data_IF_634215158647
#
_entry.id   IF_634215158647
#
_cell.length_a   1.000
_cell.length_b   1.000
_cell.length_c   1.000
_cell.angle_alpha   90.00
_cell.angle_beta   90.00
_cell.angle_gamma   90.00
#
_symmetry.space_group_name_H-M   'P 1'
#
loop_
_entity.id
_entity.type
_entity.pdbx_description
1 polymer ?
#
# COMPACT_ATOMS: atom_id res chain seq x y z
N UNK A 1 11.53 3.34 -5.57
CA UNK A 1 10.33 3.08 -4.50
C UNK A 1 9.60 4.20 -5.03
N UNK A 2 9.68 5.69 -4.93
CA UNK A 2 8.96 6.80 -5.42
C UNK A 2 8.56 6.60 -6.97
N UNK A 3 8.97 5.82 -7.50
CA UNK A 3 7.97 5.69 -9.20
C UNK A 3 7.25 4.47 -9.44
N UNK A 4 7.54 3.32 -8.40
CA UNK A 4 6.39 2.63 -8.35
C UNK A 4 5.14 2.91 -7.35
N UNK A 5 5.32 2.95 -6.37
CA UNK A 5 4.28 4.16 -5.88
C UNK A 5 2.97 5.17 -6.70
N UNK A 6 3.73 6.01 -7.48
CA UNK A 6 3.05 6.95 -8.20
C UNK A 6 2.37 5.70 -9.15
N UNK A 7 3.26 5.64 -9.94
CA UNK A 7 2.63 4.10 -10.82
C UNK A 7 1.32 3.81 -10.66
N UNK A 8 1.61 2.98 -9.35
CA UNK A 8 0.42 2.50 -8.42
C UNK A 8 -0.56 3.38 -8.06
N UNK A 9 -0.47 4.45 -7.94
CA UNK A 9 -1.58 5.05 -7.51
C UNK A 9 -2.38 5.79 -8.57
N UNK A 10 -1.93 6.03 -10.07
CA UNK A 10 -2.63 6.62 -10.91
C UNK A 10 -2.98 4.95 -11.37
N UNK A 11 -2.77 4.24 -11.16
CA UNK A 11 -3.48 2.48 -11.65
C UNK A 11 -4.60 2.41 -10.63
N UNK A 12 -5.29 2.95 -9.71
CA UNK A 12 -5.99 2.64 -8.56
C UNK A 12 -7.24 3.42 -9.12
N UNK A 13 -6.61 4.96 -9.15
CA UNK A 13 -7.19 6.00 -9.45
C UNK A 13 -8.32 6.05 -10.75
N UNK A 14 -7.23 5.61 -11.51
CA UNK A 14 -8.30 4.51 -12.70
C UNK A 14 -9.29 3.72 -12.84
N UNK A 15 -8.53 2.46 -12.03
CA UNK A 15 -9.43 1.64 -11.88
C UNK A 15 -11.20 2.02 -11.28
N UNK A 16 -11.05 2.96 -10.18
CA UNK A 16 -12.09 3.74 -9.74
C UNK A 16 -12.86 4.61 -10.50
N UNK A 17 -12.74 5.16 -11.22
CA UNK A 17 -12.72 5.70 -12.47
C UNK A 17 -13.90 5.19 -13.42
N UNK A 18 -13.10 3.87 -14.04
CA UNK A 18 -13.62 3.17 -14.94
C UNK A 18 -14.86 2.43 -13.87
N UNK A 19 -14.48 1.92 -12.50
CA UNK A 19 -15.97 1.62 -11.85
C UNK A 19 -17.15 2.67 -11.57
N UNK A 20 -17.07 4.13 -11.83
CA UNK A 20 -17.92 4.96 -11.91
C UNK A 20 -18.44 5.30 -12.65
N UNK A 21 -17.57 5.40 -14.42
CA UNK A 21 -17.76 5.24 -15.24
C UNK A 21 -18.94 4.26 -15.81
N UNK A 22 -18.69 3.01 -14.99
CA UNK A 22 -19.79 1.85 -15.26
C UNK A 22 -20.82 1.40 -15.28
N UNK A 23 -20.90 2.14 -14.02
CA UNK A 23 -22.29 2.43 -12.94
C UNK A 23 -23.02 3.74 -13.41
N UNK A 24 -22.50 4.62 -14.26
CA UNK A 24 -23.36 5.39 -14.90
C UNK A 24 -24.03 4.97 -15.88
N UNK A 25 -22.71 4.03 -16.67
CA UNK A 25 -23.25 3.58 -18.23
C UNK A 25 -24.64 2.43 -17.48
N UNK A 26 -24.41 1.80 -16.68
CA UNK A 26 -25.11 0.91 -16.34
C UNK A 26 -27.06 1.31 -15.96
N UNK A 27 -26.61 2.53 -15.28
CA UNK A 27 -28.11 3.36 -14.72
C UNK A 27 -27.99 4.16 -15.88
N UNK A 28 -27.47 4.57 -16.80
CA UNK A 28 -28.24 5.45 -18.20
C UNK A 28 -29.10 4.06 -18.89
N UNK A 29 -28.46 3.07 -19.24
CA UNK A 29 -29.13 1.81 -20.10
C UNK A 29 -30.28 1.67 -19.37
N UNK A 30 -30.80 1.61 -17.98
CA UNK A 30 -31.94 1.47 -17.10
C UNK A 30 -32.77 2.48 -17.77
N UNK A 31 -32.47 3.97 -17.35
CA UNK A 31 -32.83 5.22 -17.66
C UNK A 31 -33.88 5.39 -19.13
N UNK A 32 -33.01 4.75 -19.95
CA UNK A 32 -33.16 4.61 -21.53
C UNK A 32 -34.45 3.34 -21.94
N UNK A 33 -33.76 2.44 -20.77
CA UNK A 33 -35.17 1.46 -21.15
C UNK A 33 -36.94 2.36 -20.43
N UNK A 34 -36.79 2.56 -19.28
CA UNK A 34 -37.96 2.88 -18.68
C UNK A 34 -38.39 3.49 -19.21
N UNK A 35 -38.40 4.41 -20.65
CA UNK A 35 -39.05 5.38 -21.78
C UNK A 35 -39.63 4.38 -23.02
N UNK A 36 -39.10 3.36 -23.08
CA UNK A 36 -39.37 2.03 -24.47
C UNK A 36 -40.48 1.41 -24.20
N UNK A 37 -40.92 0.45 -24.52
CA UNK A 37 -41.91 -0.65 -24.32
C UNK A 37 -41.54 -1.64 -22.88
N UNK A 38 -42.59 -1.90 -22.34
CA UNK A 38 -42.11 -2.88 -20.81
C UNK A 38 -41.38 -3.59 -20.92
N UNK A 39 -41.67 -4.46 -21.95
CA UNK A 39 -40.76 -5.43 -22.33
C UNK A 39 -39.34 -5.04 -22.15
N UNK A 40 -38.44 -3.75 -23.06
CA UNK A 40 -37.22 -3.15 -23.03
C UNK A 40 -37.20 -2.78 -21.71
N UNK A 41 -37.86 -2.24 -21.14
CA UNK A 41 -38.00 -1.55 -19.32
C UNK A 41 -37.46 -3.05 -18.29
N UNK A 42 -37.84 -3.68 -18.56
CA UNK A 42 -37.74 -5.05 -18.43
C UNK A 42 -36.37 -5.72 -18.46
N UNK A 43 -36.09 -5.55 -19.70
CA UNK A 43 -34.25 -6.44 -20.16
C UNK A 43 -33.41 -5.68 -19.71
N UNK A 44 -33.61 -3.84 -20.12
CA UNK A 44 -32.37 -3.30 -19.76
C UNK A 44 -32.15 -2.96 -17.86
N UNK A 45 -33.43 -2.98 -17.17
CA UNK A 45 -33.62 -3.35 -15.81
C UNK A 45 -32.82 -4.57 -15.17
N UNK A 46 -32.97 -5.41 -15.81
CA UNK A 46 -32.55 -6.75 -16.30
C UNK A 46 -31.05 -6.40 -16.32
N UNK A 47 -30.26 -6.33 -17.54
CA UNK A 47 -29.16 -6.25 -17.65
C UNK A 47 -28.14 -5.12 -16.67
N UNK A 48 -29.08 -4.20 -16.73
CA UNK A 48 -28.34 -2.72 -15.41
C UNK A 48 -27.99 -3.27 -14.01
N UNK A 49 -28.63 -4.57 -13.90
CA UNK A 49 -28.06 -4.97 -12.75
C UNK A 49 -27.27 -5.37 -12.19
N UNK A 50 -26.80 -6.37 -13.87
CA UNK A 50 -25.70 -7.28 -13.85
C UNK A 50 -24.70 -6.43 -14.31
N UNK A 51 -25.06 -5.42 -14.83
CA UNK A 51 -23.33 -4.30 -15.14
C UNK A 51 -23.47 -3.70 -13.65
N UNK A 52 -23.93 -3.35 -12.97
CA UNK A 52 -23.79 -2.65 -11.88
C UNK A 52 -23.03 -3.75 -11.13
N UNK A 53 -23.36 -5.10 -11.05
CA UNK A 53 -22.34 -5.96 -10.09
C UNK A 53 -21.11 -6.28 -10.87
N UNK A 54 -20.73 -6.14 -12.01
CA UNK A 54 -19.57 -5.79 -12.30
C UNK A 54 -19.01 -4.79 -12.25
N UNK A 55 -19.43 -3.43 -12.07
CA UNK A 55 -18.89 -2.62 -11.65
C UNK A 55 -18.36 -2.28 -9.96
N UNK A 56 -19.12 -2.68 -9.12
CA UNK A 56 -18.91 -2.68 -8.13
C UNK A 56 -17.96 -3.92 -7.58
N UNK A 57 -17.88 -4.99 -8.15
CA UNK A 57 -16.77 -5.71 -8.03
C UNK A 57 -15.28 -5.43 -8.55
N UNK A 58 -15.20 -4.28 -9.53
CA UNK A 58 -14.28 -3.09 -10.21
C UNK A 58 -13.91 -2.44 -8.66
N UNK A 59 -14.68 -2.07 -8.39
CA UNK A 59 -14.87 -0.70 -7.45
C UNK A 59 -13.91 -1.86 -5.71
N UNK A 60 -14.36 -2.80 -5.57
CA UNK A 60 -13.35 -3.90 -4.36
C UNK A 60 -12.30 -3.86 -4.82
N UNK A 61 -12.18 -4.90 -6.11
CA UNK A 61 -10.95 -4.87 -6.44
C UNK A 61 -9.72 -3.61 -6.94
N UNK A 62 -10.25 -2.08 -6.79
CA UNK A 62 -9.84 -0.97 -6.35
C UNK A 62 -9.14 -0.85 -5.50
N UNK A 63 -9.97 -1.18 -3.94
CA UNK A 63 -10.41 -1.10 -2.62
C UNK A 63 -8.70 -1.97 -2.13
N UNK A 64 -9.12 -3.06 -2.54
CA UNK A 64 -7.85 -4.20 -2.41
C UNK A 64 -6.94 -3.43 -2.83
N UNK A 65 -6.29 -2.93 -4.34
CA UNK A 65 -5.24 -2.66 -4.84
C UNK A 65 -4.63 -1.65 -3.72
N UNK A 66 -5.85 -0.77 -3.60
CA UNK A 66 -5.34 0.40 -2.39
C UNK A 66 -4.43 0.05 -1.11
N UNK A 67 -5.05 -1.08 -0.51
CA UNK A 67 -4.67 -1.54 0.67
C UNK A 67 -3.47 -2.46 0.25
N UNK A 68 -3.03 -2.93 -0.75
CA UNK A 68 -1.82 -3.72 -0.97
C UNK A 68 -1.21 -2.13 -0.96
N UNK A 69 -0.96 -1.24 -2.18
CA UNK A 69 -0.12 0.01 -2.36
C UNK A 69 -0.07 0.57 -0.53
N UNK A 70 -1.04 0.74 0.39
CA UNK A 70 -0.14 1.33 1.74
C UNK A 70 0.67 0.72 2.36
N UNK A 71 0.01 -0.83 2.61
CA UNK A 71 1.02 -1.89 3.24
C UNK A 71 2.68 -2.07 2.55
N UNK A 72 2.96 -2.14 1.29
CA UNK A 72 4.10 -1.39 0.50
C UNK A 72 4.19 -0.09 0.93
N UNK A 73 3.51 0.78 1.33
CA UNK A 73 4.37 2.11 1.79
C UNK A 73 4.51 1.99 3.30
N UNK A 74 3.99 1.25 4.07
CA UNK A 74 4.25 0.79 5.24
C UNK A 74 6.26 0.26 5.03
N UNK A 75 6.03 -0.55 4.56
CA UNK A 75 7.67 -1.41 4.34
C UNK A 75 8.55 0.23 4.23
N UNK A 76 8.55 1.38 3.19
CA UNK A 76 9.17 1.98 3.00
C UNK A 76 9.54 2.94 4.02
N UNK A 77 8.97 3.57 4.60
CA UNK A 77 8.18 4.12 5.89
C UNK A 77 9.38 3.19 7.02
N UNK A 78 9.32 1.90 7.14
CA UNK A 78 9.94 1.47 7.90
C UNK A 78 11.40 1.39 7.78
N UNK A 79 11.83 1.06 6.23
CA UNK A 79 12.90 1.32 5.40
C UNK A 79 13.68 2.74 5.79
N UNK A 80 12.99 3.12 5.72
CA UNK A 80 13.28 5.08 5.79
C UNK A 80 13.87 5.32 7.51
N UNK A 81 12.93 4.77 8.73
CA UNK A 81 13.29 4.87 10.02
C UNK A 81 14.42 4.22 9.84
N UNK A 82 14.72 3.08 9.34
CA UNK A 82 16.37 2.36 9.82
C UNK A 82 17.39 3.46 9.16
N UNK A 83 17.15 3.75 8.02
CA UNK A 83 17.96 4.55 7.65
C UNK A 83 18.87 5.87 8.37
N UNK A 84 17.33 6.38 9.25
CA UNK A 84 17.97 7.59 9.85
C UNK A 84 18.53 6.56 11.30
N UNK A 85 18.82 5.90 11.61
CA UNK A 85 18.81 5.48 12.80
C UNK A 85 20.39 4.62 12.55
N UNK A 86 20.78 4.34 10.72
CA UNK A 86 22.46 4.50 10.45
C UNK A 86 23.01 5.60 10.38
N UNK A 87 22.04 6.78 10.09
CA UNK A 87 23.19 8.25 9.97
C UNK A 87 23.19 8.74 11.37
N UNK A 88 22.38 8.41 12.46
CA UNK A 88 22.73 8.78 13.41
C UNK A 88 23.86 7.76 14.53
N UNK A 89 23.97 6.92 14.27
CA UNK A 89 25.17 5.85 14.33
C UNK A 89 26.72 6.45 14.10
N UNK A 90 26.91 6.96 12.87
CA UNK A 90 27.69 7.17 11.79
C UNK A 90 27.99 8.87 12.22
N UNK A 91 26.98 9.48 12.84
CA UNK A 91 27.30 11.01 13.82
C UNK A 91 27.63 10.26 15.13
N UNK A 92 27.14 9.54 15.69
CA UNK A 92 27.92 9.25 16.94
C UNK A 92 29.22 8.60 16.67
N UNK A 93 29.38 7.65 15.79
CA UNK A 93 30.69 7.05 15.23
C UNK A 93 31.65 8.35 15.40
N UNK A 94 31.30 9.29 14.77
CA UNK A 94 32.32 10.52 14.14
C UNK A 94 32.53 10.97 15.65
N UNK A 95 31.76 11.42 16.53
CA UNK A 95 31.88 12.36 17.95
C UNK A 95 32.73 11.53 18.75
N UNK A 96 32.78 10.07 18.46
CA UNK A 96 33.65 9.48 19.37
C UNK A 96 34.86 9.09 18.93
N UNK A 97 35.12 9.05 17.55
CA UNK A 97 36.12 9.21 17.30
C UNK A 97 37.19 10.55 17.13
N UNK A 98 36.15 11.49 17.25
CA UNK A 98 36.83 12.69 17.55
C UNK A 98 37.07 12.97 19.16
N UNK A 99 36.34 12.75 19.69
CA UNK A 99 36.27 12.61 21.23
C UNK A 99 37.98 11.72 21.54
N UNK A 100 38.03 10.68 20.98
CA UNK A 100 39.47 10.02 21.70
C UNK A 100 40.52 10.27 20.62
N UNK A 101 40.48 11.70 19.68
CA UNK A 101 42.05 12.04 19.39
C UNK A 101 42.32 13.53 19.93
N UNK A 102 41.57 13.74 20.31
CA UNK A 102 41.31 15.36 20.94
C UNK A 102 42.32 14.76 22.19
N UNK A 103 43.34 15.65 22.26
CA UNK A 103 44.66 15.58 23.24
C UNK A 103 44.17 16.59 24.35
N UNK A 104 44.18 16.32 25.56
CA UNK A 104 43.59 16.94 27.01
C UNK A 104 44.47 18.32 26.90
N UNK A 105 43.64 19.11 27.36
CA UNK A 105 44.32 20.72 27.63
C UNK A 105 44.88 21.21 28.58
N UNK A 106 45.74 21.88 28.81
CA UNK A 106 46.81 22.00 30.16
C UNK A 106 45.60 22.16 31.53
N UNK A 107 44.92 22.55 30.93
CA UNK A 107 43.74 23.07 32.07
C UNK A 107 43.00 22.07 32.69
N UNK A 108 42.54 20.79 32.02
CA UNK A 108 41.83 19.37 31.87
C UNK A 108 42.88 18.78 32.50
N UNK A 109 44.37 19.12 32.22
CA UNK A 109 44.95 18.31 33.05
C UNK A 109 45.12 18.15 34.29
N UNK A 110 45.70 19.60 35.00
CA UNK A 110 44.82 20.01 36.41
C UNK A 110 43.61 19.95 36.81
N UNK A 111 42.77 20.02 36.36
CA UNK A 111 41.18 19.39 36.91
C UNK A 111 41.27 17.58 36.65
N UNK A 112 41.73 17.11 36.50
CA UNK A 112 41.46 15.45 36.49
C UNK A 112 40.78 15.76 35.24
N UNK A 113 41.02 14.65 34.73
CA UNK A 113 40.16 14.08 32.72
C UNK A 113 39.04 13.67 32.98
N UNK A 114 38.37 13.41 34.18
CA UNK A 114 37.28 12.68 34.40
C UNK A 114 35.75 13.55 34.02
N UNK A 115 35.34 14.81 33.46
CA UNK A 115 34.69 15.13 32.80
C UNK A 115 34.46 14.64 31.00
N UNK A 116 36.06 14.75 30.92
CA UNK A 116 36.29 14.37 29.13
C UNK A 116 35.55 13.06 28.77
N UNK A 117 36.27 12.06 30.13
CA UNK A 117 36.16 10.82 30.04
C UNK A 117 34.66 10.43 30.42
N UNK A 118 34.00 11.01 31.28
CA UNK A 118 32.40 10.88 31.33
C UNK A 118 32.13 11.01 29.92
N UNK A 119 32.39 11.97 29.72
CA UNK A 119 30.99 12.33 28.39
C UNK A 119 31.63 11.09 27.36
N UNK A 120 33.13 10.80 26.88
CA UNK A 120 33.60 9.82 26.01
C UNK A 120 32.71 8.65 26.47
N UNK A 121 32.71 8.17 27.70
CA UNK A 121 31.94 7.13 28.06
C UNK A 121 30.14 6.71 27.76
N UNK A 122 29.72 8.08 27.85
CA UNK A 122 28.71 8.25 27.35
C UNK A 122 28.30 8.09 26.06
N UNK A 123 28.88 8.85 25.56
CA UNK A 123 28.82 9.20 23.68
C UNK A 123 28.67 7.69 22.89
N UNK A 124 29.94 6.73 23.54
CA UNK A 124 30.15 4.94 23.90
C UNK A 124 28.85 4.15 23.73
N UNK A 125 28.56 4.51 24.98
CA UNK A 125 27.03 3.98 25.74
C UNK A 125 25.73 3.87 24.40
N UNK A 126 25.75 5.23 23.89
CA UNK A 126 24.68 6.02 23.12
C UNK A 126 24.82 5.36 21.70
N UNK A 127 26.20 5.46 21.66
CA UNK A 127 26.48 4.44 20.14
C UNK A 127 26.28 2.70 20.12
N UNK A 128 26.69 2.52 20.92
CA UNK A 128 26.16 0.79 21.59
C UNK A 128 24.47 0.50 21.52
N UNK A 129 23.92 1.25 22.58
CA UNK A 129 22.17 1.34 22.20
C UNK A 129 21.73 1.38 20.96
N UNK A 130 22.32 2.32 20.33
CA UNK A 130 22.04 2.84 18.77
C UNK A 130 22.20 1.52 17.86
N UNK A 131 23.75 1.29 17.65
CA UNK A 131 24.07 0.20 17.66
C UNK A 131 23.20 -1.53 17.21
N UNK A 132 22.89 -1.79 19.06
CA UNK A 132 21.47 -2.81 19.40
C UNK A 132 20.30 -2.80 18.56
N UNK A 133 20.01 -1.14 18.47
CA UNK A 133 18.61 -0.90 18.23
C UNK A 133 18.92 -1.13 16.87
N UNK A 134 20.00 -0.33 15.32
CA UNK A 134 19.89 -1.21 14.04
C UNK A 134 19.30 -2.47 14.32
N UNK A 135 20.44 -3.49 14.70
CA UNK A 135 20.66 -4.78 14.85
C UNK A 135 19.07 -5.53 15.13
N UNK A 136 18.14 -5.00 16.31
CA UNK A 136 16.95 -5.36 16.29
C UNK A 136 15.82 -4.61 15.04
N UNK A 137 16.35 -3.96 14.82
CA UNK A 137 14.95 -3.37 13.88
C UNK A 137 15.63 -3.84 12.50
N UNK A 138 16.43 -3.72 11.85
CA UNK A 138 17.19 -4.65 10.85
C UNK A 138 16.71 -6.37 10.65
N UNK A 139 16.58 -6.71 11.75
CA UNK A 139 16.19 -8.22 11.73
C UNK A 139 14.60 -8.06 11.84
N UNK A 140 13.90 -7.55 12.35
CA UNK A 140 12.46 -7.59 12.63
C UNK A 140 11.93 -7.00 11.61
N UNK A 141 12.35 -6.15 10.37
CA UNK A 141 12.02 -5.70 8.93
C UNK A 141 12.22 -7.08 8.32
N UNK A 142 13.02 -7.96 8.32
CA UNK A 142 13.01 -8.52 7.03
C UNK A 142 11.70 -9.50 7.50
N UNK A 143 11.23 -9.85 8.76
CA UNK A 143 9.67 -10.72 8.88
C UNK A 143 9.08 -10.00 8.98
N UNK A 144 9.07 -8.91 8.86
CA UNK A 144 7.77 -7.83 8.49
C UNK A 144 7.88 -7.54 7.17
N UNK A 145 8.50 -7.37 6.53
CA UNK A 145 8.48 -7.41 4.71
C UNK A 145 7.88 -8.83 4.25
N UNK A 146 8.31 -10.00 4.31
CA UNK A 146 7.80 -11.07 3.98
C UNK A 146 6.38 -11.46 4.53
N UNK A 147 6.01 -11.16 5.70
CA UNK A 147 4.49 -11.22 6.07
C UNK A 147 3.89 -10.47 5.48
N UNK A 148 3.90 -8.88 5.86
CA UNK A 148 3.08 -7.75 5.00
C UNK A 148 2.85 -8.18 3.84
N UNK A 149 4.47 -8.42 2.58
CA UNK A 149 4.00 -8.91 1.14
C UNK A 149 2.84 -9.44 0.76
N UNK A 150 3.26 -11.08 1.55
CA UNK A 150 2.74 -12.19 1.34
C UNK A 150 1.02 -11.37 1.77
N UNK A 151 0.89 -11.13 2.89
CA UNK A 151 -0.93 -10.90 2.93
C UNK A 151 -1.56 -10.33 1.90
N UNK A 152 -1.15 -9.04 2.13
CA UNK A 152 -1.25 -7.55 1.21
C UNK A 152 -1.34 -8.37 -0.41
N UNK A 153 -0.48 -9.36 -1.24
CA UNK A 153 -0.81 -9.71 -2.01
C UNK A 153 -1.92 -10.81 -2.07
N UNK A 154 -1.61 -11.45 -1.48
CA UNK A 154 -3.43 -12.96 -1.17
C UNK A 154 -4.06 -11.89 -1.39
N UNK A 155 -4.61 -10.69 -0.62
CA UNK A 155 -5.96 -10.39 -0.28
C UNK A 155 -6.28 -9.35 -1.47
N UNK A 156 -5.04 -8.67 -2.16
CA UNK A 156 -5.48 -8.12 -3.97
C UNK A 156 -5.35 -9.36 -4.82
N UNK A 157 -4.49 -10.70 -4.75
CA UNK A 157 -5.25 -11.80 -5.77
C UNK A 157 -6.62 -12.00 -5.59
N UNK A 158 -6.62 -12.61 -3.98
CA UNK A 158 -8.39 -12.89 -4.02
C UNK A 158 -9.58 -11.95 -4.74
N UNK A 159 -9.42 -10.45 -4.66
CA UNK A 159 -10.47 -10.12 -5.11
C UNK A 159 -10.27 -9.66 -6.23
N UNK A 160 -9.03 -10.08 -6.88
CA UNK A 160 -9.17 -10.01 -8.57
C UNK A 160 -9.98 -11.15 -8.85
N UNK A 161 -9.37 -12.50 -8.29
CA UNK A 161 -10.05 -13.55 -8.59
C UNK A 161 -11.45 -13.64 -8.57
N UNK A 162 -12.34 -12.98 -7.64
CA UNK A 162 -13.56 -12.87 -7.30
C UNK A 162 -13.88 -11.90 -8.16
N UNK A 163 -13.81 -9.92 -8.66
CA UNK A 163 -13.51 -9.51 -9.94
C UNK A 163 -13.80 -10.79 -11.15
N UNK A 164 -13.04 -10.91 -11.36
CA UNK A 164 -13.20 -12.44 -12.52
C UNK A 164 -14.18 -13.42 -12.56
N UNK A 165 -14.68 -14.19 -11.49
CA UNK A 165 -15.46 -14.70 -11.34
C UNK A 165 -17.15 -13.90 -11.63
N UNK A 166 -17.26 -12.73 -10.88
CA UNK A 166 -18.51 -11.90 -11.02
C UNK A 166 -18.56 -11.30 -12.73
N UNK A 167 -17.77 -11.09 -12.88
CA UNK A 167 -17.87 -10.41 -14.47
C UNK A 167 -17.84 -11.54 -15.25
N UNK A 168 -16.86 -13.08 -15.45
CA UNK A 168 -17.81 -14.33 -16.19
C UNK A 168 -19.24 -14.37 -16.21
N UNK A 169 -19.77 -14.33 -14.88
CA UNK A 169 -20.96 -14.63 -13.95
C UNK A 169 -22.15 -13.60 -14.63
N UNK A 170 -21.83 -12.46 -14.84
CA UNK A 170 -22.52 -10.88 -15.33
C UNK A 170 -22.57 -11.60 -16.54
N UNK A 171 -21.55 -11.67 -17.68
CA UNK A 171 -21.46 -11.83 -18.90
C UNK A 171 -22.58 -13.09 -19.57
N UNK A 172 -22.40 -13.86 -18.64
CA UNK A 172 -23.11 -15.47 -19.14
C UNK A 172 -24.62 -15.00 -18.75
N UNK A 173 -25.10 -14.55 -17.69
CA UNK A 173 -26.40 -14.15 -17.23
C UNK A 173 -26.57 -13.22 -18.69
N UNK A 174 -26.54 -12.11 -18.77
CA UNK A 174 -26.55 -11.53 -19.86
C UNK A 174 -27.07 -11.98 -21.21
N UNK A 175 -26.12 -12.60 -21.81
CA UNK A 175 -26.16 -14.11 -22.66
C UNK A 175 -27.05 -14.38 -22.82
N UNK A 176 -27.57 -15.41 -21.88
CA UNK A 176 -28.68 -16.56 -21.50
C UNK A 176 -29.54 -15.80 -21.54
N UNK A 177 -30.02 -14.56 -21.41
CA UNK A 177 -31.11 -13.72 -21.02
C UNK A 177 -31.35 -12.98 -22.47
N UNK A 178 -30.28 -12.64 -23.07
CA UNK A 178 -30.82 -12.04 -24.97
C UNK A 178 -31.36 -13.61 -25.43
N UNK A 179 -30.70 -14.47 -25.21
CA UNK A 179 -30.97 -15.78 -25.50
C UNK A 179 -32.41 -15.92 -26.03
N UNK A 180 -33.09 -15.93 -24.56
CA UNK A 180 -34.58 -16.04 -24.35
C UNK A 180 -35.30 -14.56 -24.76
N UNK A 181 -34.78 -13.57 -24.76
CA UNK A 181 -35.47 -12.84 -24.99
C UNK A 181 -35.83 -12.58 -26.79
N UNK A 182 -34.82 -12.54 -27.89
CA UNK A 182 -35.69 -12.73 -29.16
C UNK A 182 -36.29 -13.92 -29.03
N UNK A 183 -36.26 -14.94 -28.35
CA UNK A 183 -37.49 -15.80 -28.65
C UNK A 183 -38.91 -16.02 -28.06
N UNK A 184 -38.69 -14.61 -27.79
CA UNK A 184 -40.44 -14.22 -27.81
C UNK A 184 -41.14 -13.10 -28.49
N UNK A 185 -40.38 -12.94 -29.52
CA UNK A 185 -40.88 -11.89 -30.93
C UNK A 185 -41.14 -13.00 -32.14
#
# INVERSE_FOLDING_TARGET
GSEMCIRDRTYVDELLTMSSASLTAASSLHAWGMSETPDLDAATAHVGRLLENAANANKTYAQASEQYREALRDILDREQSIRSIVRDRDILMSRVIKASKRKPTHREMISGDREHHARLLETQRELHACEQTLVNETAALVGVKRRTFKEALTMRTKSMGDLGAIMMDSARNILVFLDSFDANI
#
